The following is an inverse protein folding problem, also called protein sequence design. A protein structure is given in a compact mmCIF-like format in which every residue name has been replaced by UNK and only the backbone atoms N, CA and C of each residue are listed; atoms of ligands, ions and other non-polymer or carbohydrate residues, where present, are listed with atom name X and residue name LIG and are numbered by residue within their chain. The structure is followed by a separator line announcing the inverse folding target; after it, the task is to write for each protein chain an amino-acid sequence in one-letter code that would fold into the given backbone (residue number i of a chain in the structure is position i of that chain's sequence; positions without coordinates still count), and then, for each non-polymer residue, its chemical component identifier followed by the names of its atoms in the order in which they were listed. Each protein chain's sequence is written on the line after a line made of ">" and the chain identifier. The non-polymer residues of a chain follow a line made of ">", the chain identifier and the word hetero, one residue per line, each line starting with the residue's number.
data_IF_909700752880
#
_entry.id   IF_909700752880
#
_cell.length_a   1.000
_cell.length_b   1.000
_cell.length_c   1.000
_cell.angle_alpha   90.00
_cell.angle_beta   90.00
_cell.angle_gamma   90.00
#
_symmetry.space_group_name_H-M   'P 1'
#
loop_
_entity.id
_entity.type
_entity.pdbx_description
1 polymer ?
#
# COMPACT_ATOMS: atom_id res chain seq x y z
N UNK A 1 9.92 -5.43 13.66
CA UNK A 1 11.29 -4.90 12.50
C UNK A 1 10.48 -3.76 11.82
N UNK A 2 11.02 -2.60 11.29
CA UNK A 2 10.61 -1.45 10.47
C UNK A 2 10.96 -2.06 9.06
N UNK A 3 10.00 -2.10 8.02
CA UNK A 3 9.65 -2.07 6.50
C UNK A 3 10.14 -0.82 6.45
N UNK A 4 11.56 -1.06 5.78
CA UNK A 4 12.35 0.04 4.70
C UNK A 4 11.55 0.83 3.64
N UNK A 5 11.46 1.72 3.54
CA UNK A 5 10.75 2.34 2.16
C UNK A 5 10.63 1.94 0.99
N UNK A 6 11.90 1.98 0.38
CA UNK A 6 11.63 1.12 -0.81
C UNK A 6 10.71 -0.40 -0.66
N UNK A 7 10.84 -0.96 -0.01
CA UNK A 7 9.96 -2.23 0.21
C UNK A 7 8.16 -1.90 -0.07
N UNK A 8 7.67 -1.08 0.93
CA UNK A 8 6.62 -0.13 0.80
C UNK A 8 6.24 0.62 -0.89
N UNK A 9 7.49 0.89 -1.26
CA UNK A 9 7.82 1.98 -2.48
C UNK A 9 7.35 0.82 -3.84
N UNK A 10 8.22 -0.27 -3.86
CA UNK A 10 7.61 -1.93 -4.49
C UNK A 10 6.24 -2.14 -4.71
N UNK A 11 5.98 -2.66 -3.36
CA UNK A 11 4.57 -3.34 -3.35
C UNK A 11 3.39 -2.11 -4.23
N UNK A 12 3.81 -0.81 -3.52
CA UNK A 12 2.65 0.22 -4.13
C UNK A 12 2.76 0.48 -5.68
N UNK A 13 4.25 0.56 -6.32
CA UNK A 13 4.26 0.14 -7.66
C UNK A 13 3.77 -0.82 -8.28
N UNK A 14 3.65 -1.92 -7.90
CA UNK A 14 3.04 -3.28 -7.98
C UNK A 14 1.89 -3.36 -8.36
N UNK A 15 0.98 -2.62 -7.06
CA UNK A 15 -0.52 -2.31 -7.00
C UNK A 15 -0.97 -1.75 -7.96
N UNK A 16 -0.03 -0.50 -8.50
CA UNK A 16 -0.66 0.48 -9.27
C UNK A 16 -0.23 0.06 -10.81
N UNK A 17 0.62 -0.24 -11.37
CA UNK A 17 0.51 -1.20 -12.25
C UNK A 17 -0.31 -2.18 -12.63
N UNK A 18 -0.85 -3.07 -11.52
CA UNK A 18 -1.72 -3.91 -11.83
C UNK A 18 -3.16 -3.52 -11.78
N UNK A 19 -3.34 -1.78 -11.84
CA UNK A 19 -4.76 -1.40 -11.55
C UNK A 19 -4.48 0.38 -11.53
N UNK A 20 -3.94 0.80 -12.60
CA UNK A 20 -3.37 2.42 -12.47
C UNK A 20 -4.72 3.55 -11.86
N UNK A 21 -5.62 3.12 -12.29
CA UNK A 21 -6.62 4.07 -12.03
C UNK A 21 -6.86 4.01 -10.98
N UNK A 22 -6.76 3.03 -9.75
CA UNK A 22 -6.98 3.55 -8.14
C UNK A 22 -5.75 4.43 -7.65
N UNK A 23 -6.98 5.13 -6.91
CA UNK A 23 -6.20 6.31 -6.38
C UNK A 23 -5.42 5.67 -4.54
N UNK A 24 -5.86 4.30 -4.49
CA UNK A 24 -5.27 4.21 -2.77
C UNK A 24 -5.15 3.03 -3.14
N UNK A 25 -3.44 2.84 -2.32
CA UNK A 25 -2.98 1.13 -2.25
C UNK A 25 -3.17 0.91 -0.80
N UNK A 26 -3.76 0.16 -0.38
CA UNK A 26 -4.10 -0.53 0.54
C UNK A 26 -2.88 -1.66 1.53
N UNK A 27 -2.15 -1.22 2.54
CA UNK A 27 -0.96 -2.71 2.80
C UNK A 27 -1.53 -3.19 3.92
N UNK A 28 -1.08 -4.32 4.01
CA UNK A 28 -1.45 -4.79 5.15
C UNK A 28 -0.16 -4.63 6.28
N UNK A 29 -0.12 -3.98 7.24
CA UNK A 29 1.12 -3.64 8.37
C UNK A 29 0.80 -3.30 9.37
N UNK A 30 2.02 -3.57 10.48
CA UNK A 30 1.60 -3.20 11.94
C UNK A 30 1.76 -1.46 11.92
N UNK A 31 1.51 -0.81 12.88
CA UNK A 31 1.24 0.62 12.63
C UNK A 31 2.65 1.21 13.25
N UNK A 32 3.96 0.32 13.63
CA UNK A 32 4.56 0.62 14.06
C UNK A 32 5.61 0.24 13.31
N UNK A 33 5.54 -0.52 12.07
CA UNK A 33 6.19 -0.78 11.22
C UNK A 33 7.10 0.20 10.36
N UNK A 34 6.62 0.98 9.97
CA UNK A 34 6.95 2.16 8.95
C UNK A 34 7.12 3.34 9.38
N UNK A 35 8.14 4.49 9.89
CA UNK A 35 8.57 5.51 10.02
C UNK A 35 8.47 6.44 9.47
N UNK A 36 8.34 6.67 8.11
CA UNK A 36 7.89 7.80 7.08
C UNK A 36 7.02 7.94 6.76
N UNK A 37 7.02 9.58 5.78
CA UNK A 37 5.02 10.32 5.66
C UNK A 37 4.91 9.75 4.35
N UNK A 38 5.95 9.21 3.37
CA UNK A 38 6.07 9.04 1.83
C UNK A 38 6.73 8.05 1.43
N UNK A 39 7.06 7.71 0.02
CA UNK A 39 7.72 7.19 -0.06
C UNK A 39 7.67 7.15 -1.54
N UNK A 40 9.03 6.95 -2.44
CA UNK A 40 9.31 7.43 -3.69
C UNK A 40 8.81 6.61 -4.92
N UNK A 41 8.36 6.66 -5.81
CA UNK A 41 7.89 6.24 -6.87
C UNK A 41 7.78 6.07 -8.01
N UNK A 42 8.64 5.85 -9.09
CA UNK A 42 9.34 6.52 -10.04
C UNK A 42 9.55 7.86 -9.96
N UNK A 43 10.21 8.32 -9.16
CA UNK A 43 10.56 9.87 -9.01
C UNK A 43 9.77 10.46 -8.26
N UNK A 44 8.41 9.97 -8.07
CA UNK A 44 7.70 10.89 -7.34
C UNK A 44 6.59 10.26 -6.36
N UNK A 45 7.23 11.27 -5.10
CA UNK A 45 6.79 11.12 -3.56
C UNK A 45 5.29 10.80 -3.42
N UNK A 46 4.93 9.63 -2.90
CA UNK A 46 2.97 9.28 -2.57
C UNK A 46 3.18 9.37 -1.32
N UNK A 47 2.28 9.93 -0.70
CA UNK A 47 2.11 10.03 0.48
C UNK A 47 1.99 8.52 1.40
N UNK A 48 2.56 8.63 2.23
CA UNK A 48 2.01 7.21 3.19
C UNK A 48 1.27 7.06 4.73
N UNK A 49 0.15 6.72 4.68
CA UNK A 49 -0.69 7.01 6.17
C UNK A 49 -1.30 5.68 6.61
N UNK A 50 -0.32 5.56 7.91
CA UNK A 50 -0.12 5.05 8.83
C UNK A 50 -1.99 5.21 9.50
N UNK A 51 -2.86 4.19 9.30
CA UNK A 51 -4.50 4.35 10.01
C UNK A 51 -4.76 3.44 10.92
N UNK A 52 -4.99 3.26 12.20
CA UNK A 52 -5.03 2.58 13.49
C UNK A 52 -6.32 2.21 13.39
N UNK A 53 -6.97 2.40 12.53
CA UNK A 53 -8.31 2.01 12.76
C UNK A 53 -9.29 2.15 11.40
N UNK A 54 -10.35 1.45 10.79
CA UNK A 54 -11.46 1.76 10.00
C UNK A 54 -12.00 2.81 9.27
N UNK A 55 -11.85 3.82 10.25
CA UNK A 55 -12.44 5.17 10.63
C UNK A 55 -11.01 5.99 10.08
N UNK A 56 -9.99 5.40 10.36
CA UNK A 56 -8.48 6.57 10.02
C UNK A 56 -8.48 6.17 8.69
N UNK A 57 -8.46 5.07 7.90
CA UNK A 57 -8.74 4.81 6.45
C UNK A 57 -9.85 5.40 5.55
N UNK A 58 -11.04 5.56 6.12
CA UNK A 58 -11.99 6.61 5.76
C UNK A 58 -11.81 8.05 5.74
N UNK A 59 -11.09 7.89 6.98
CA UNK A 59 -10.54 9.60 6.89
C UNK A 59 -9.14 10.30 5.73
N UNK A 60 -8.51 9.29 5.62
CA UNK A 60 -6.86 9.52 4.86
C UNK A 60 -8.06 9.11 3.26
N UNK A 61 -8.57 8.58 3.00
CA UNK A 61 -9.28 8.41 1.55
C UNK A 61 -9.88 9.93 1.58
N UNK A 62 -10.35 10.20 2.19
CA UNK A 62 -11.35 11.74 2.03
C UNK A 62 -10.11 12.63 1.96
N UNK A 63 -9.10 12.75 2.47
CA UNK A 63 -8.27 13.77 2.69
C UNK A 63 -7.84 14.12 1.62
N UNK A 64 -6.92 12.75 0.69
CA UNK A 64 -5.75 12.16 -0.66
C UNK A 64 -7.31 12.05 -1.20
N UNK A 65 -8.59 12.16 -1.39
CA UNK A 65 -9.09 12.33 -3.01
C UNK A 65 -9.43 12.64 -4.27
N UNK A 66 -9.10 13.74 -4.03
CA UNK A 66 -8.74 14.73 -5.14
C UNK A 66 -7.22 15.48 -5.16
N UNK A 67 -6.25 14.31 -4.92
CA UNK A 67 -5.14 14.63 -5.20
C UNK A 67 -4.74 14.09 -6.51
N UNK A 68 -3.49 14.94 -7.01
CA UNK A 68 -3.14 14.15 -8.24
C UNK A 68 -2.42 13.17 -8.40
N UNK A 69 -1.47 12.45 -6.72
CA UNK A 69 -0.79 11.43 -6.71
C UNK A 69 -1.29 10.36 -5.72
N UNK A 70 -1.39 8.65 -6.00
CA UNK A 70 -2.25 8.04 -4.95
C UNK A 70 -1.49 7.92 -3.90
N UNK A 71 -2.23 7.14 -2.84
CA UNK A 71 -1.78 7.41 -2.04
C UNK A 71 -1.44 5.99 -1.08
N UNK A 72 -0.81 5.59 -0.28
CA UNK A 72 -0.38 4.43 0.15
C UNK A 72 -1.01 4.61 1.75
N UNK A 73 -2.30 3.50 1.82
CA UNK A 73 -2.70 3.48 3.28
C UNK A 73 -2.39 2.19 4.11
N UNK A 74 -1.80 2.36 5.30
CA UNK A 74 -1.26 1.30 6.06
C UNK A 74 -2.51 0.63 7.30
N UNK A 75 -2.45 -0.56 7.45
CA UNK A 75 -3.69 -0.82 8.27
C UNK A 75 -3.97 -2.25 8.63
N UNK A 76 -3.12 -2.49 10.24
CA UNK A 76 -2.91 -3.76 10.52
C UNK A 76 -4.10 -4.85 10.66
N UNK A 77 -5.53 -4.67 10.24
CA UNK A 77 -6.72 -5.40 10.79
C UNK A 77 -6.65 -6.52 9.03
N UNK A 78 -8.20 -6.44 8.78
CA UNK A 78 -8.26 -7.84 7.35
C UNK A 78 -9.17 -6.48 7.21
N UNK A 79 -9.35 -7.41 5.73
CA UNK A 79 -10.50 -6.72 4.82
C UNK A 79 -12.10 -6.19 5.57
N UNK A 80 -12.44 -7.62 6.00
CA UNK A 80 -13.85 -7.64 6.91
C UNK A 80 -13.88 -6.25 7.44
N UNK A 81 -12.73 -5.97 8.21
CA UNK A 81 -13.03 -4.37 9.32
C UNK A 81 -13.51 -3.18 8.47
N UNK A 82 -12.67 -3.65 7.05
CA UNK A 82 -13.31 -2.01 6.26
C UNK A 82 -14.62 -2.36 5.31
N UNK A 83 -14.74 -3.28 5.02
CA UNK A 83 -15.89 -3.18 4.06
C UNK A 83 -15.72 -2.92 2.81
N UNK A 84 -17.03 -3.16 2.20
CA UNK A 84 -16.75 -3.49 0.67
C UNK A 84 -16.64 -2.01 -0.07
N UNK A 85 -16.99 -0.79 0.94
CA UNK A 85 -17.22 0.29 0.15
C UNK A 85 -15.59 1.24 -0.08
N UNK A 86 -14.66 0.74 1.21
CA UNK A 86 -13.18 1.22 0.80
C UNK A 86 -12.78 0.35 0.16
N UNK A 87 -12.57 -0.92 0.21
CA UNK A 87 -12.03 -2.01 -1.03
C UNK A 87 -12.28 -1.66 -2.31
N UNK A 88 -13.74 -1.06 -2.73
CA UNK A 88 -13.87 -1.31 -3.85
C UNK A 88 -13.61 0.42 -4.49
N UNK A 89 -12.63 1.01 -3.51
CA UNK A 89 -11.74 2.47 -3.96
C UNK A 89 -10.10 1.63 -3.75
N UNK A 90 -9.76 0.86 -3.35
CA UNK A 90 -8.52 0.92 -3.47
C UNK A 90 -8.37 -0.56 -4.86
N UNK A 91 -6.58 -0.16 -5.26
CA UNK A 91 -6.42 -1.04 -6.10
C UNK A 91 -6.67 -2.50 -6.39
N UNK A 92 -7.31 -3.13 -7.13
CA UNK A 92 -7.60 -4.23 -7.12
C UNK A 92 -8.85 -5.17 -6.51
N UNK A 93 -9.21 -4.19 -5.78
CA UNK A 93 -10.45 -4.34 -4.44
C UNK A 93 -9.92 -4.34 -2.93
N UNK A 94 -8.75 -4.48 -3.02
CA UNK A 94 -8.09 -5.83 -1.78
C UNK A 94 -7.38 -4.96 -0.91
N UNK A 95 -6.81 -6.02 0.42
CA UNK A 95 -5.94 -5.65 0.86
C UNK A 95 -4.53 -6.16 0.71
N UNK A 96 -3.40 -5.95 0.33
CA UNK A 96 -2.63 -6.11 0.31
C UNK A 96 -2.08 -6.48 1.27
N UNK A 97 -1.40 -8.05 1.64
CA UNK A 97 -0.53 -8.24 3.08
C UNK A 97 1.36 -8.06 2.22
N UNK A 98 1.69 -7.50 3.53
CA UNK A 98 2.98 -6.67 3.16
C UNK A 98 4.23 -8.84 3.05
N UNK A 99 4.36 -8.84 2.07
CA UNK A 99 5.36 -9.58 1.64
C UNK A 99 6.51 -9.53 1.38
N UNK A 100 7.60 -9.91 2.02
CA UNK A 100 8.95 -9.96 1.65
C UNK A 100 9.93 -10.41 0.55
N UNK A 101 8.86 -11.83 0.60
CA UNK A 101 9.44 -12.56 -0.84
C UNK A 101 9.19 -11.76 -2.07
N UNK A 102 7.92 -11.30 -1.80
CA UNK A 102 7.90 -10.78 -3.62
C UNK A 102 8.43 -9.77 -3.49
N UNK A 103 9.11 -8.93 -2.81
CA UNK A 103 10.06 -7.98 -2.43
C UNK A 103 11.70 -8.23 -3.24
N UNK A 104 11.68 -9.73 -2.76
CA UNK A 104 13.04 -9.94 -3.18
C UNK A 104 12.84 -10.53 -4.51
N UNK A 105 11.64 -11.12 -5.62
CA UNK A 105 11.75 -11.45 -6.31
C UNK A 105 11.39 -10.36 -7.59
N UNK A 106 10.92 -9.19 -6.97
CA UNK A 106 10.61 -8.09 -8.14
C UNK A 106 12.35 -7.42 -8.13
N UNK A 107 12.89 -7.17 -7.14
CA UNK A 107 13.98 -6.75 -7.20
C UNK A 107 15.25 -7.23 -8.13
N UNK A 108 15.24 -8.87 -8.19
CA UNK A 108 16.21 -9.63 -8.72
C UNK A 108 15.38 -9.91 -9.98
N UNK A 109 14.24 -9.59 -10.48
CA UNK A 109 13.42 -9.65 -11.81
C UNK A 109 13.21 -11.05 -12.05
N UNK A 110 12.87 -12.20 -11.17
CA UNK A 110 13.08 -13.72 -11.12
C UNK A 110 11.32 -13.43 -10.81
N UNK A 111 10.80 -15.01 -12.38
CA UNK A 111 9.77 -15.01 -12.23
C UNK A 111 9.07 -15.54 -11.14
N UNK A 112 10.30 -16.78 -10.74
CA UNK A 112 10.33 -17.86 -9.87
C UNK A 112 11.36 -18.12 -9.45
N UNK A 113 11.65 -18.72 -7.75
CA UNK A 113 12.80 -19.56 -7.49
C UNK A 113 12.58 -20.93 -7.59
N UNK A 114 13.34 -21.45 -8.64
CA UNK A 114 14.00 -22.62 -8.24
C UNK A 114 14.56 -23.50 -7.10
N UNK A 115 14.05 -24.81 -7.04
CA UNK A 115 14.30 -25.37 -5.12
C UNK A 115 15.64 -25.57 -5.84
#
# INVERSE_FOLDING_TARGET
>A
MKVPAYQLALQAQQAHQADPAARFVLLRLAADAFDGAAVDIDAEPWPVVVCASPLAVREAMRRYATGATPAVLLFAGTEEDLGHDVLARCAKRRLFAHDLWQTVLALFRAASLDP
#
